data_IF_145154709764
#
_entry.id   IF_145154709764
#
_cell.length_a   1.000
_cell.length_b   1.000
_cell.length_c   1.000
_cell.angle_alpha   90.00
_cell.angle_beta   90.00
_cell.angle_gamma   90.00
#
_symmetry.space_group_name_H-M   'P 1'
#
loop_
_entity.id
_entity.type
_entity.pdbx_description
1 polymer ?
#
# COMPACT_ATOMS: atom_id res chain seq x y z
N UNK A 1 83.85 -25.86 -58.46
CA UNK A 1 84.24 -24.64 -57.58
C UNK A 1 83.54 -23.75 -57.87
N UNK A 2 81.93 -22.89 -57.14
CA UNK A 2 81.46 -22.18 -57.04
C UNK A 2 80.61 -22.00 -55.47
N UNK A 3 81.41 -20.86 -55.11
CA UNK A 3 80.49 -20.80 -53.57
C UNK A 3 79.33 -19.81 -53.95
N UNK A 4 78.16 -20.12 -52.92
CA UNK A 4 77.40 -19.58 -52.25
C UNK A 4 76.27 -19.70 -51.41
N UNK A 5 76.66 -19.72 -50.33
CA UNK A 5 75.32 -20.18 -49.49
C UNK A 5 75.01 -19.04 -47.84
N UNK A 6 74.51 -18.24 -47.77
CA UNK A 6 74.29 -17.27 -46.66
C UNK A 6 72.92 -16.93 -46.57
N UNK A 7 72.23 -16.27 -45.42
CA UNK A 7 71.26 -16.67 -44.79
C UNK A 7 70.10 -16.62 -43.89
N UNK A 8 68.67 -17.43 -44.08
CA UNK A 8 67.85 -16.78 -42.92
C UNK A 8 67.14 -15.77 -43.62
N UNK A 9 66.31 -15.88 -42.24
CA UNK A 9 65.31 -16.39 -42.12
C UNK A 9 63.37 -15.88 -42.10
N UNK A 10 62.61 -16.89 -42.31
CA UNK A 10 60.90 -16.39 -41.89
C UNK A 10 61.31 -16.17 -40.59
N UNK A 11 60.49 -14.90 -40.42
CA UNK A 11 59.69 -15.21 -39.04
C UNK A 11 58.17 -15.03 -38.88
N UNK A 12 57.17 -15.87 -38.39
CA UNK A 12 55.98 -15.76 -38.32
C UNK A 12 54.97 -14.49 -37.40
N UNK A 13 54.47 -13.24 -37.78
CA UNK A 13 54.26 -12.68 -36.78
C UNK A 13 53.44 -13.07 -35.88
N UNK A 14 53.33 -12.78 -34.59
CA UNK A 14 52.65 -13.76 -33.46
C UNK A 14 51.14 -12.73 -33.03
N UNK A 15 50.00 -13.32 -33.54
CA UNK A 15 48.90 -12.43 -33.08
C UNK A 15 49.29 -12.29 -32.11
N UNK A 16 48.81 -10.76 -31.32
CA UNK A 16 49.00 -10.61 -29.95
C UNK A 16 47.69 -10.61 -29.72
N UNK A 17 46.71 -11.64 -29.33
CA UNK A 17 45.57 -11.82 -28.56
C UNK A 17 45.55 -10.55 -27.37
N UNK A 18 44.87 -9.30 -26.98
CA UNK A 18 44.38 -9.21 -26.48
C UNK A 18 44.41 -9.51 -24.65
N UNK A 19 45.16 -9.59 -23.66
CA UNK A 19 44.40 -10.00 -22.68
C UNK A 19 43.61 -8.82 -21.56
N UNK A 20 42.15 -9.61 -21.29
CA UNK A 20 41.54 -8.56 -20.57
C UNK A 20 42.32 -8.25 -19.49
N UNK A 21 42.13 -7.03 -19.24
CA UNK A 21 42.87 -6.53 -18.18
C UNK A 21 41.96 -6.69 -16.82
N UNK A 22 42.06 -7.25 -15.94
CA UNK A 22 41.62 -7.28 -14.61
C UNK A 22 41.86 -5.87 -14.25
N UNK A 23 40.33 -5.50 -13.54
CA UNK A 23 40.33 -4.05 -13.40
C UNK A 23 39.80 -4.63 -11.72
N UNK A 24 39.75 -3.24 -10.93
CA UNK A 24 39.07 -3.47 -9.67
C UNK A 24 37.77 -3.41 -9.95
N UNK A 25 36.37 -4.21 -8.76
CA UNK A 25 35.59 -3.34 -9.46
C UNK A 25 34.81 -2.12 -8.94
N UNK A 26 35.90 -1.38 -7.99
CA UNK A 26 35.87 0.50 -7.22
C UNK A 26 35.97 0.82 -8.89
N UNK A 27 37.00 0.68 -10.26
CA UNK A 27 36.70 1.51 -11.68
C UNK A 27 35.51 1.30 -12.41
N UNK A 28 34.65 -0.12 -11.87
CA UNK A 28 33.86 -0.60 -12.75
C UNK A 28 32.29 0.11 -12.16
N UNK A 29 32.34 0.75 -11.05
CA UNK A 29 31.21 0.83 -10.35
C UNK A 29 30.35 1.78 -10.62
N UNK A 30 29.81 1.56 -11.96
CA UNK A 30 28.89 2.49 -12.42
C UNK A 30 27.54 1.56 -12.12
N UNK A 31 26.31 2.56 -11.60
CA UNK A 31 24.81 1.59 -11.48
C UNK A 31 24.63 1.32 -12.93
N UNK A 32 24.24 -0.15 -12.78
CA UNK A 32 24.33 -1.16 -14.03
C UNK A 32 24.99 -1.53 -14.75
N UNK A 33 26.38 -1.63 -14.28
CA UNK A 33 27.53 -2.29 -15.06
C UNK A 33 27.50 -3.72 -15.13
N UNK A 34 27.61 -4.08 -16.22
CA UNK A 34 27.72 -5.47 -16.82
C UNK A 34 28.73 -5.94 -16.50
N UNK A 35 29.69 -6.63 -15.89
CA UNK A 35 30.51 -7.08 -15.31
C UNK A 35 30.85 -9.03 -14.98
N UNK A 36 31.84 -9.13 -15.22
CA UNK A 36 32.44 -10.93 -14.57
C UNK A 36 33.42 -10.87 -13.58
N UNK A 37 33.11 -11.27 -12.51
CA UNK A 37 33.60 -11.51 -11.64
C UNK A 37 34.58 -12.67 -11.51
N UNK A 38 35.84 -12.44 -11.37
CA UNK A 38 36.76 -13.10 -11.16
C UNK A 38 37.18 -14.39 -10.21
N UNK A 39 36.41 -14.13 -9.40
CA UNK A 39 35.96 -15.47 -7.91
C UNK A 39 35.27 -15.22 -6.97
N UNK A 40 34.10 -16.33 -6.76
CA UNK A 40 34.26 -17.52 -8.25
C UNK A 40 33.06 -16.25 -9.58
N UNK A 41 33.67 -17.39 -10.66
CA UNK A 41 33.48 -16.88 -12.13
C UNK A 41 31.97 -16.69 -12.50
N UNK A 42 31.52 -15.70 -12.34
CA UNK A 42 30.00 -15.27 -12.52
C UNK A 42 29.93 -13.79 -13.61
N UNK A 43 29.44 -14.08 -14.51
CA UNK A 43 28.39 -12.51 -14.76
C UNK A 43 27.50 -11.78 -14.01
N UNK A 44 27.67 -10.53 -13.78
CA UNK A 44 26.70 -9.89 -13.01
C UNK A 44 26.63 -8.28 -13.44
N UNK A 45 25.45 -7.79 -12.78
CA UNK A 45 25.10 -6.49 -13.16
C UNK A 45 25.39 -5.81 -11.42
N UNK A 46 26.12 -5.30 -11.49
CA UNK A 46 26.50 -3.66 -10.42
C UNK A 46 24.97 -2.98 -10.47
N UNK A 47 24.32 -3.30 -8.94
CA UNK A 47 23.44 -2.81 -8.56
C UNK A 47 23.46 -1.27 -7.75
N UNK A 48 24.24 -1.67 -6.88
CA UNK A 48 24.56 0.02 -6.03
C UNK A 48 25.95 -0.46 -5.42
N UNK A 49 26.71 0.85 -4.89
CA UNK A 49 27.96 1.04 -3.84
C UNK A 49 27.52 1.77 -2.80
N UNK A 50 28.00 0.76 -1.54
CA UNK A 50 27.89 1.02 -0.30
C UNK A 50 29.43 1.47 0.25
N UNK A 51 29.65 2.53 0.75
CA UNK A 51 31.34 2.53 0.67
C UNK A 51 32.99 1.71 0.03
N UNK A 52 32.89 0.49 0.95
CA UNK A 52 34.02 -0.39 0.62
C UNK A 52 32.91 -1.72 0.28
N UNK A 53 31.63 -1.74 0.41
CA UNK A 53 31.23 -3.12 -0.56
C UNK A 53 29.82 -2.26 -2.00
N UNK A 54 30.08 -3.36 -3.04
CA UNK A 54 29.33 -3.40 -3.79
C UNK A 54 28.08 -4.33 -3.70
N UNK A 55 26.69 -4.41 -3.97
CA UNK A 55 25.79 -5.14 -4.13
C UNK A 55 25.54 -5.49 -5.72
N UNK A 56 25.80 -6.56 -6.14
CA UNK A 56 25.97 -7.14 -7.62
C UNK A 56 24.29 -8.33 -7.54
N UNK A 57 23.59 -8.29 -9.00
CA UNK A 57 23.01 -9.18 -9.15
C UNK A 57 23.37 -10.16 -9.89
N UNK A 58 24.05 -11.71 -9.66
CA UNK A 58 24.54 -12.36 -10.61
C UNK A 58 23.74 -12.81 -11.69
N UNK A 59 24.32 -13.73 -12.64
CA UNK A 59 23.56 -14.41 -14.20
C UNK A 59 22.49 -15.29 -13.39
N UNK A 60 22.52 -16.07 -11.82
CA UNK A 60 21.75 -16.53 -11.48
C UNK A 60 20.20 -16.21 -10.48
N UNK A 61 19.99 -14.60 -10.83
CA UNK A 61 19.13 -13.89 -10.19
C UNK A 61 19.64 -13.47 -8.90
N UNK A 62 20.59 -14.03 -8.14
CA UNK A 62 21.09 -14.21 -6.68
C UNK A 62 21.81 -12.54 -6.57
N UNK A 63 21.27 -11.60 -5.85
CA UNK A 63 21.93 -10.54 -5.19
C UNK A 63 23.19 -10.94 -4.62
N UNK A 64 23.87 -10.53 -4.37
CA UNK A 64 25.19 -10.40 -3.62
C UNK A 64 26.43 -9.55 -3.15
N UNK A 65 26.29 -9.12 -1.83
CA UNK A 65 27.45 -8.05 -1.48
C UNK A 65 28.77 -8.81 -1.36
N UNK A 66 29.18 -7.83 -2.24
CA UNK A 66 30.81 -8.50 -2.31
C UNK A 66 31.72 -6.88 -1.88
N UNK A 67 33.18 -6.80 -2.14
CA UNK A 67 33.78 -5.81 -1.47
C UNK A 67 34.59 -5.15 -2.92
N UNK A 68 34.50 -3.88 -2.62
CA UNK A 68 34.73 -2.94 -3.63
C UNK A 68 36.31 -3.18 -4.54
N UNK A 69 37.03 -3.81 -3.43
CA UNK A 69 38.11 -5.11 -3.91
C UNK A 69 38.12 -6.18 -4.71
N UNK A 70 36.75 -6.44 -5.04
CA UNK A 70 37.07 -7.44 -6.16
C UNK A 70 37.18 -7.55 -7.32
N UNK A 71 38.13 -8.52 -8.13
CA UNK A 71 39.04 -8.34 -9.26
C UNK A 71 37.80 -8.49 -9.86
N UNK A 72 37.21 -7.87 -11.30
CA UNK A 72 36.31 -8.53 -12.52
C UNK A 72 36.89 -7.69 -13.90
N UNK A 73 36.36 -8.23 -14.63
CA UNK A 73 36.22 -7.30 -15.72
C UNK A 73 34.51 -7.03 -16.77
N UNK A 74 34.80 -5.81 -17.24
CA UNK A 74 33.85 -5.40 -18.36
C UNK A 74 32.95 -6.75 -18.96
N UNK A 75 31.98 -6.71 -19.43
CA UNK A 75 31.64 -7.53 -20.66
C UNK A 75 31.25 -6.57 -21.48
N UNK A 76 32.15 -6.61 -22.43
CA UNK A 76 31.96 -6.01 -23.90
C UNK A 76 30.81 -6.18 -24.73
N UNK A 77 30.65 -7.95 -25.19
CA UNK A 77 29.44 -8.06 -25.82
C UNK A 77 28.21 -7.66 -25.39
N UNK A 78 27.46 -6.60 -26.60
CA UNK A 78 26.26 -6.01 -26.34
C UNK A 78 25.24 -7.34 -26.19
N UNK A 79 25.17 -8.22 -26.86
CA UNK A 79 24.04 -9.35 -26.83
C UNK A 79 24.38 -9.57 -25.15
N UNK A 80 25.13 -10.10 -24.29
CA UNK A 80 25.14 -10.31 -23.20
C UNK A 80 24.89 -9.29 -22.04
N UNK A 81 25.04 -7.97 -22.60
CA UNK A 81 24.71 -6.92 -21.75
C UNK A 81 23.50 -6.78 -21.72
N UNK A 82 22.55 -6.91 -22.66
CA UNK A 82 20.99 -6.62 -22.63
C UNK A 82 20.56 -7.89 -22.12
N UNK A 83 21.02 -8.88 -22.28
CA UNK A 83 20.37 -10.43 -21.35
C UNK A 83 20.41 -9.96 -19.98
N UNK A 84 21.68 -9.77 -19.58
CA UNK A 84 21.51 -9.64 -17.85
C UNK A 84 20.60 -8.25 -17.72
N UNK A 85 21.08 -7.50 -18.22
CA UNK A 85 19.98 -6.68 -17.87
C UNK A 85 18.86 -6.05 -17.67
N UNK A 86 18.32 -7.55 -19.13
CA UNK A 86 16.95 -7.74 -19.04
C UNK A 86 16.43 -8.76 -17.96
N UNK A 87 17.03 -10.10 -17.38
CA UNK A 87 17.20 -10.54 -16.37
C UNK A 87 17.36 -9.83 -14.86
N UNK A 88 18.12 -8.93 -14.85
CA UNK A 88 17.93 -7.38 -13.86
C UNK A 88 17.31 -6.64 -13.77
N UNK A 89 16.73 -6.18 -14.58
CA UNK A 89 15.20 -5.95 -14.28
C UNK A 89 13.97 -6.55 -13.84
N UNK A 90 13.76 -7.91 -14.42
CA UNK A 90 12.93 -8.82 -14.39
C UNK A 90 13.17 -9.22 -12.89
N UNK A 91 14.35 -9.34 -12.38
CA UNK A 91 14.42 -9.50 -10.74
C UNK A 91 14.09 -8.79 -9.69
N UNK A 92 14.64 -7.48 -10.47
CA UNK A 92 14.25 -5.95 -9.47
C UNK A 92 13.04 -5.52 -9.69
N UNK A 93 12.31 -6.18 -10.47
CA UNK A 93 11.00 -4.95 -10.67
C UNK A 93 10.21 -6.22 -9.57
N UNK A 94 10.28 -8.26 -9.66
CA UNK A 94 9.47 -9.20 -8.92
C UNK A 94 10.15 -8.82 -7.37
N UNK A 95 10.92 -8.56 -7.17
CA UNK A 95 11.79 -8.35 -5.79
C UNK A 95 10.92 -6.71 -5.02
N UNK A 96 10.74 -6.01 -5.65
CA UNK A 96 10.10 -4.46 -5.39
C UNK A 96 8.96 -4.97 -5.68
N UNK A 97 7.66 -5.40 -6.43
CA UNK A 97 6.33 -6.12 -6.13
C UNK A 97 6.08 -7.06 -5.13
N UNK A 98 7.08 -7.75 -4.50
CA UNK A 98 6.73 -8.70 -3.09
C UNK A 98 6.87 -7.66 -2.31
N UNK A 99 8.21 -6.39 -2.11
CA UNK A 99 8.16 -5.71 -0.90
C UNK A 99 6.95 -4.73 -0.73
N UNK A 100 6.30 -4.42 -1.87
CA UNK A 100 5.06 -3.70 -1.94
C UNK A 100 4.05 -4.33 -1.44
N UNK A 101 3.66 -5.63 -2.03
CA UNK A 101 2.78 -6.66 -1.19
C UNK A 101 3.13 -7.07 -0.18
N UNK A 102 4.16 -7.22 0.63
CA UNK A 102 4.85 -7.70 1.93
C UNK A 102 4.29 -6.16 3.12
N UNK A 103 4.85 -5.11 2.57
CA UNK A 103 4.34 -3.86 2.98
C UNK A 103 2.80 -3.27 3.49
N UNK A 104 2.14 -3.44 2.19
CA UNK A 104 0.90 -3.35 2.27
C UNK A 104 0.08 -4.59 3.31
N UNK A 105 0.51 -5.81 3.41
CA UNK A 105 -0.18 -6.70 4.40
C UNK A 105 0.59 -6.16 5.78
N UNK A 106 1.44 -5.90 5.89
CA UNK A 106 2.04 -5.41 7.46
C UNK A 106 0.87 -4.45 8.25
N UNK A 107 1.27 -3.24 6.77
CA UNK A 107 -0.03 -2.20 7.06
C UNK A 107 -1.14 -2.36 7.52
N UNK A 108 -1.88 -3.22 6.48
CA UNK A 108 -3.50 -3.70 6.91
C UNK A 108 -3.60 -4.77 8.07
N UNK A 109 -2.68 -5.51 8.71
CA UNK A 109 -2.55 -6.12 9.71
C UNK A 109 -2.16 -5.65 11.36
N UNK A 110 -1.32 -4.12 10.67
CA UNK A 110 -1.32 -3.30 11.88
C UNK A 110 -2.78 -2.46 12.36
N UNK A 111 -3.33 -1.87 10.85
CA UNK A 111 -4.78 -1.65 11.36
C UNK A 111 -5.48 -2.24 12.13
N UNK A 112 -5.91 -3.23 11.45
CA UNK A 112 -6.77 -4.54 12.31
C UNK A 112 -6.25 -4.95 13.64
N UNK A 113 -5.37 -5.20 13.77
CA UNK A 113 -4.88 -4.82 15.24
C UNK A 113 -4.75 -3.76 16.11
N UNK A 114 -4.70 -2.67 15.62
CA UNK A 114 -5.01 -1.20 16.22
C UNK A 114 -6.49 -1.10 16.90
N UNK A 115 -7.48 -1.64 15.47
CA UNK A 115 -8.95 -1.84 15.55
C UNK A 115 -9.64 -2.79 16.66
N UNK A 116 -8.87 -4.09 16.08
CA UNK A 116 -8.81 -5.24 17.86
C UNK A 116 -8.81 -4.73 18.78
N UNK A 117 -7.60 -4.19 19.50
CA UNK A 117 -7.19 -3.08 20.58
C UNK A 117 -8.30 -1.84 20.85
N UNK A 118 -8.51 -1.22 20.37
CA UNK A 118 -9.46 -0.05 20.21
C UNK A 118 -11.18 -1.18 20.65
N UNK A 119 -11.54 -1.92 19.58
CA UNK A 119 -12.93 -2.70 20.33
C UNK A 119 -12.96 -3.35 21.21
N UNK A 120 -11.35 -4.25 21.66
CA UNK A 120 -11.55 -4.68 23.27
C UNK A 120 -11.57 -3.49 24.25
N UNK A 121 -10.92 -2.13 24.40
CA UNK A 121 -10.72 -1.04 24.76
C UNK A 121 -12.25 -0.86 25.38
N UNK A 122 -12.69 -0.54 24.13
CA UNK A 122 -14.56 -0.32 24.30
C UNK A 122 -15.28 -1.20 25.02
N UNK A 123 -15.23 -2.33 24.21
CA UNK A 123 -15.71 -3.63 25.37
C UNK A 123 -15.52 -3.17 26.57
N UNK A 124 -13.96 -3.97 27.17
CA UNK A 124 -13.62 -3.00 28.78
C UNK A 124 -14.47 -2.06 29.68
N UNK A 125 -14.76 -0.78 28.45
CA UNK A 125 -15.43 0.28 29.15
C UNK A 125 -17.00 -0.02 29.62
N UNK A 126 -17.22 -0.78 28.75
CA UNK A 126 -18.66 -1.00 28.76
C UNK A 126 -19.36 -2.00 29.91
N UNK A 127 -18.20 -3.16 30.39
CA UNK A 127 -17.94 -4.03 31.08
C UNK A 127 -17.71 -3.14 32.56
N UNK A 128 -17.63 -2.02 32.84
CA UNK A 128 -17.21 -1.02 33.81
C UNK A 128 -15.99 -1.25 34.42
N UNK A 129 -15.28 -1.82 33.39
CA UNK A 129 -13.69 -2.12 34.41
C UNK A 129 -12.67 -0.81 33.74
N UNK A 130 -13.30 -0.05 32.66
CA UNK A 130 -12.16 1.33 32.69
C UNK A 130 -13.13 2.18 32.49
N UNK A 131 -13.21 3.13 33.26
CA UNK A 131 -13.76 4.74 33.16
C UNK A 131 -13.61 5.41 32.06
N UNK A 132 -14.62 6.29 31.54
CA UNK A 132 -15.02 6.84 30.31
C UNK A 132 -13.89 7.90 29.92
N UNK A 133 -13.45 8.70 30.63
CA UNK A 133 -11.92 9.42 30.93
C UNK A 133 -10.75 8.78 30.52
N UNK A 134 -10.60 7.29 31.07
CA UNK A 134 -9.42 6.75 30.66
C UNK A 134 -9.41 5.43 29.21
N UNK A 135 -10.82 5.39 28.86
CA UNK A 135 -11.17 4.76 27.37
C UNK A 135 -10.48 6.17 26.76
N UNK A 136 -11.22 8.07 26.74
CA UNK A 136 -10.74 8.47 26.06
C UNK A 136 -9.24 8.80 26.09
N UNK A 137 -8.62 9.12 27.46
CA UNK A 137 -7.07 9.27 27.36
C UNK A 137 -6.30 8.13 26.50
N UNK A 138 -6.45 6.92 26.83
CA UNK A 138 -6.20 6.02 25.99
C UNK A 138 -5.98 5.70 24.51
N UNK A 139 -7.59 6.43 23.99
CA UNK A 139 -7.84 6.23 22.81
C UNK A 139 -7.00 7.44 21.89
N UNK A 140 -6.78 8.30 22.16
CA UNK A 140 -6.37 10.12 22.43
C UNK A 140 -4.50 9.53 22.36
N UNK A 141 -4.04 8.75 23.21
CA UNK A 141 -2.70 8.32 23.12
C UNK A 141 -2.06 8.20 22.20
N UNK A 142 -2.66 6.92 21.52
CA UNK A 142 -2.63 6.13 20.36
C UNK A 142 -3.57 6.36 18.71
N UNK A 143 -3.41 7.82 18.98
CA UNK A 143 -4.33 8.67 17.94
C UNK A 143 -5.51 7.55 16.76
N UNK A 144 -6.53 6.81 18.16
CA UNK A 144 -7.29 6.36 17.53
C UNK A 144 -8.60 6.98 17.67
N UNK A 145 -9.39 6.89 16.77
CA UNK A 145 -11.12 7.50 16.88
C UNK A 145 -11.82 7.33 18.05
N UNK A 146 -11.99 8.53 18.57
CA UNK A 146 -12.80 8.54 20.19
C UNK A 146 -14.34 7.60 20.62
N UNK A 147 -13.86 7.60 21.37
CA UNK A 147 -15.76 6.13 21.24
C UNK A 147 -16.85 7.27 21.39
N UNK A 148 -17.79 7.15 20.41
CA UNK A 148 -18.46 7.96 20.00
C UNK A 148 -20.61 6.84 20.30
N UNK A 149 -20.91 6.64 21.57
CA UNK A 149 -21.81 5.90 21.93
C UNK A 149 -22.82 6.43 21.04
N UNK A 150 -23.81 5.66 19.73
CA UNK A 150 -24.98 6.09 19.60
C UNK A 150 -25.73 5.55 20.15
N UNK A 151 -27.19 5.90 20.59
CA UNK A 151 -28.28 5.67 20.81
C UNK A 151 -29.57 5.65 19.80
N UNK A 152 -29.86 4.41 19.36
CA UNK A 152 -31.40 4.25 18.34
C UNK A 152 -32.42 4.74 19.37
N UNK A 153 -33.27 5.52 19.38
CA UNK A 153 -34.25 5.33 20.36
C UNK A 153 -35.69 5.66 19.38
N UNK A 154 -36.44 4.29 19.75
CA UNK A 154 -37.76 4.04 19.12
C UNK A 154 -38.69 5.09 19.33
N UNK A 155 -39.63 5.07 18.67
CA UNK A 155 -41.08 6.04 19.54
C UNK A 155 -42.37 6.03 18.65
N UNK A 156 -43.49 6.23 19.06
CA UNK A 156 -44.78 6.52 18.52
C UNK A 156 -45.05 7.54 18.64
N UNK A 157 -45.66 8.24 17.72
CA UNK A 157 -46.67 9.81 18.24
C UNK A 157 -48.07 9.03 17.70
N UNK A 158 -49.19 9.24 18.46
CA UNK A 158 -50.43 9.35 18.51
C UNK A 158 -51.43 10.76 18.77
N UNK A 159 -52.48 10.99 17.93
CA UNK A 159 -53.03 12.40 18.22
C UNK A 159 -54.07 12.57 17.10
N UNK A 160 -54.84 13.46 17.30
CA UNK A 160 -55.89 14.11 16.04
C UNK A 160 -55.37 15.72 15.46
N UNK A 161 -55.97 15.95 14.61
CA UNK A 161 -55.78 17.61 14.68
C UNK A 161 -57.27 17.95 13.38
N UNK A 162 -57.59 18.77 13.61
CA UNK A 162 -59.09 19.34 12.93
C UNK A 162 -58.51 20.32 11.46
N UNK A 163 -59.53 20.06 10.68
CA UNK A 163 -59.17 21.00 9.22
C UNK A 163 -60.39 21.69 8.49
N UNK A 164 -59.94 22.52 8.40
CA UNK A 164 -61.60 23.66 7.71
C UNK A 164 -62.49 22.62 6.62
N UNK A 165 -63.44 22.22 6.98
CA UNK A 165 -64.28 21.73 6.09
C UNK A 165 -64.89 22.27 4.61
N UNK A 166 -64.09 24.17 4.37
CA UNK A 166 -64.11 24.39 3.28
C UNK A 166 -63.07 24.20 1.90
N UNK A 167 -62.24 23.51 2.42
CA UNK A 167 -60.77 22.72 1.41
C UNK A 167 -61.35 21.57 1.50
N UNK A 168 -61.56 21.82 -0.64
CA UNK A 168 -61.81 20.66 -0.71
C UNK A 168 -60.73 19.73 -1.39
N UNK A 169 -59.83 19.28 -0.55
CA UNK A 169 -59.10 18.10 -0.55
C UNK A 169 -59.12 16.38 0.38
N UNK A 170 -58.53 16.04 0.57
CA UNK A 170 -58.63 14.41 1.48
C UNK A 170 -58.19 14.70 2.46
N UNK A 171 -58.20 15.05 3.56
CA UNK A 171 -57.13 14.78 4.97
C UNK A 171 -56.35 13.82 5.24
N UNK A 172 -56.88 12.65 4.74
CA UNK A 172 -56.28 11.15 4.55
C UNK A 172 -54.52 11.41 3.92
N UNK A 173 -54.83 11.75 2.52
CA UNK A 173 -53.86 11.95 2.09
C UNK A 173 -52.98 13.12 2.08
N UNK A 174 -53.51 14.34 2.60
CA UNK A 174 -52.77 15.15 3.13
C UNK A 174 -51.82 15.31 4.59
N UNK A 175 -52.37 14.67 5.09
CA UNK A 175 -51.54 14.14 6.00
C UNK A 175 -50.68 13.13 6.36
N UNK A 176 -51.03 11.92 5.55
CA UNK A 176 -49.83 11.12 4.94
C UNK A 176 -48.80 11.45 4.32
N UNK A 177 -49.31 12.36 3.97
CA UNK A 177 -47.94 12.75 3.05
C UNK A 177 -47.48 14.55 3.68
N UNK A 178 -47.86 14.60 4.54
CA UNK A 178 -47.35 16.66 5.03
C UNK A 178 -47.12 16.15 7.03
N UNK A 179 -47.71 15.03 7.89
CA UNK A 179 -47.11 14.96 8.92
C UNK A 179 -46.05 14.33 8.72
N UNK A 180 -44.86 14.99 9.92
CA UNK A 180 -44.01 14.76 9.67
C UNK A 180 -43.38 15.31 11.24
N UNK A 181 -42.32 14.21 11.30
CA UNK A 181 -41.71 14.31 12.80
C UNK A 181 -40.42 15.50 13.13
N UNK A 182 -40.86 16.55 13.64
CA UNK A 182 -38.99 17.13 13.63
C UNK A 182 -38.10 16.77 14.64
N UNK A 183 -37.16 16.23 14.57
CA UNK A 183 -36.39 15.80 15.37
C UNK A 183 -35.15 16.53 15.58
N UNK A 184 -35.40 17.77 14.66
CA UNK A 184 -34.15 18.28 15.24
C UNK A 184 -33.83 19.49 16.61
N UNK A 185 -34.67 19.74 17.07
CA UNK A 185 -35.24 19.93 18.46
C UNK A 185 -34.29 19.01 19.48
N UNK A 186 -34.37 17.53 19.03
CA UNK A 186 -33.46 16.84 20.05
C UNK A 186 -32.34 17.17 20.44
N UNK A 187 -31.52 17.01 21.54
CA UNK A 187 -30.43 16.75 22.14
C UNK A 187 -29.67 15.56 21.56
N UNK A 188 -28.35 15.64 20.99
CA UNK A 188 -27.90 15.20 20.00
C UNK A 188 -28.19 14.28 18.78
N UNK A 189 -29.22 14.96 18.18
CA UNK A 189 -29.59 14.48 17.26
C UNK A 189 -28.89 14.12 16.10
N UNK A 190 -28.85 13.64 14.89
CA UNK A 190 -27.76 13.44 14.15
C UNK A 190 -28.86 13.50 12.37
N UNK A 191 -28.60 14.97 11.78
CA UNK A 191 -29.59 15.13 10.74
C UNK A 191 -29.27 13.94 9.71
N UNK A 192 -30.51 13.61 9.14
CA UNK A 192 -30.42 12.46 8.44
C UNK A 192 -30.64 11.42 9.10
N UNK A 193 -30.85 11.27 10.43
CA UNK A 193 -31.10 9.75 11.02
C UNK A 193 -32.66 9.50 11.56
N UNK A 194 -33.08 10.47 11.14
CA UNK A 194 -35.12 9.90 11.24
C UNK A 194 -35.03 9.42 10.33
N UNK A 195 -36.04 8.15 10.55
CA UNK A 195 -36.07 6.92 9.63
C UNK A 195 -37.75 6.75 9.77
N UNK A 196 -38.55 7.08 8.97
CA UNK A 196 -40.14 7.24 9.28
C UNK A 196 -40.90 6.45 8.32
N UNK A 197 -40.83 5.12 8.78
CA UNK A 197 -40.93 4.08 7.55
C UNK A 197 -43.09 4.16 7.45
N UNK A 198 -43.58 4.68 8.31
CA UNK A 198 -45.13 4.41 8.52
C UNK A 198 -45.65 5.68 9.27
N UNK A 199 -46.62 6.65 8.46
CA UNK A 199 -47.69 7.25 9.30
C UNK A 199 -49.32 6.11 9.10
N UNK A 200 -49.61 6.06 10.34
CA UNK A 200 -50.91 5.41 9.95
C UNK A 200 -52.14 6.28 10.32
N UNK A 201 -53.06 6.92 9.48
CA UNK A 201 -54.49 7.72 10.09
C UNK A 201 -55.23 6.85 10.40
N UNK A 202 -55.73 6.23 10.87
CA UNK A 202 -56.57 5.37 11.90
C UNK A 202 -58.13 5.47 11.72
N UNK A 203 -58.22 6.74 11.95
CA UNK A 203 -59.94 7.20 11.64
C UNK A 203 -59.82 8.90 11.10
N UNK A 204 -61.03 9.38 10.55
CA UNK A 204 -61.07 10.71 10.51
C UNK A 204 -62.75 10.96 10.45
N UNK A 205 -63.09 11.73 11.64
CA UNK A 205 -64.30 12.10 11.80
C UNK A 205 -64.60 13.50 11.41
N UNK A 206 -65.75 13.98 10.97
CA UNK A 206 -66.47 15.35 10.48
C UNK A 206 -66.75 15.87 12.24
N UNK A 207 -66.23 16.64 12.44
CA UNK A 207 -66.45 17.89 13.85
C UNK A 207 -67.47 18.68 14.03
N UNK A 208 -68.30 18.67 14.57
CA UNK A 208 -69.46 20.28 14.58
C UNK A 208 -69.06 21.27 15.15
N UNK A 209 -68.72 22.57 14.98
CA UNK A 209 -69.14 23.88 15.67
C UNK A 209 -69.93 23.62 16.77
N UNK A 210 -69.75 24.08 18.01
CA UNK A 210 -70.51 24.34 19.28
C UNK A 210 -70.66 26.21 19.38
#
# INVERSE_FOLDING_TARGET
MTDDNQPTPNSDPQSANPRPVALDLHHLATPFATVRLSTPPHDAVVLTRRGQSIDVLLDTGVTRTVQATTSATAIEDAGRQIELLRGAASVLSSQAEQYRQASQRAAGEHVDKLEAIRRYAIGKHRDGEVCRNGLDAFLAEFDMESYQPRKRVTFTITGSYEVDAGDARNPEYDGRQSLTVDASAADGYIDGSLDVDNISIDEVEDVDED
#
